data_IF_447208001215
#
_entry.id   IF_447208001215
#
_cell.length_a   1.000
_cell.length_b   1.000
_cell.length_c   1.000
_cell.angle_alpha   90.00
_cell.angle_beta   90.00
_cell.angle_gamma   90.00
#
_symmetry.space_group_name_H-M   'P 1'
#
loop_
_entity.id
_entity.type
_entity.pdbx_description
1 polymer ?
#
# COMPACT_ATOMS: atom_id res chain seq x y z
N UNK A 1 -5.29 -6.40 -18.14
CA UNK A 1 -4.14 -7.04 -18.45
C UNK A 1 -3.19 -6.86 -17.01
N UNK A 2 -2.46 -6.01 -17.63
CA UNK A 2 -1.13 -5.39 -16.53
C UNK A 2 -1.51 -5.36 -15.34
N UNK A 3 -2.37 -5.00 -14.85
CA UNK A 3 -2.61 -4.73 -13.37
C UNK A 3 -3.05 -5.75 -12.94
N UNK A 4 -3.73 -6.90 -13.61
CA UNK A 4 -3.61 -8.39 -12.87
C UNK A 4 -2.25 -8.85 -12.16
N UNK A 5 -1.43 -8.65 -13.61
CA UNK A 5 0.25 -9.40 -13.55
C UNK A 5 0.30 -8.88 -12.24
N UNK A 6 0.40 -7.30 -11.73
CA UNK A 6 0.95 -6.07 -11.01
C UNK A 6 0.40 -6.76 -9.31
N UNK A 7 -0.61 -7.15 -8.86
CA UNK A 7 -1.60 -7.43 -8.27
C UNK A 7 -1.03 -9.13 -7.70
N UNK A 8 -0.57 -9.86 -8.95
CA UNK A 8 -0.14 -11.26 -8.68
C UNK A 8 1.20 -11.35 -8.59
N UNK A 9 2.02 -10.75 -9.23
CA UNK A 9 3.32 -10.56 -8.78
C UNK A 9 3.34 -9.68 -7.14
N UNK A 10 2.51 -8.96 -6.43
CA UNK A 10 2.39 -7.97 -5.14
C UNK A 10 2.31 -8.94 -4.25
N UNK A 11 1.23 -9.66 -4.11
CA UNK A 11 0.78 -10.82 -3.56
C UNK A 11 1.77 -11.84 -3.54
N UNK A 12 2.42 -12.37 -4.68
CA UNK A 12 3.38 -13.01 -4.00
C UNK A 12 4.52 -13.02 -3.22
N UNK A 13 4.63 -11.42 -3.81
CA UNK A 13 5.90 -11.64 -3.21
C UNK A 13 5.65 -10.83 -1.78
N UNK A 14 4.20 -10.51 -1.27
CA UNK A 14 4.58 -10.06 0.01
C UNK A 14 4.20 -11.65 0.97
N UNK A 15 3.75 -12.63 0.03
CA UNK A 15 3.57 -13.92 0.58
C UNK A 15 5.25 -14.62 0.66
N UNK A 16 6.09 -14.07 0.37
CA UNK A 16 7.36 -14.59 0.73
C UNK A 16 8.39 -13.42 1.00
N UNK A 17 8.45 -12.56 1.83
CA UNK A 17 8.77 -11.46 2.46
C UNK A 17 10.31 -12.13 3.14
N UNK A 18 10.82 -13.42 2.84
CA UNK A 18 12.26 -13.28 3.25
C UNK A 18 13.34 -13.44 2.00
N UNK A 19 12.68 -13.50 0.99
CA UNK A 19 13.50 -13.00 -0.16
C UNK A 19 14.12 -11.78 -0.06
N UNK A 20 15.25 -11.41 -0.43
CA UNK A 20 16.16 -9.75 0.10
C UNK A 20 15.81 -9.27 -0.77
N UNK A 21 15.11 -9.43 -1.91
CA UNK A 21 14.73 -8.60 -2.99
C UNK A 21 12.85 -8.08 -2.69
N UNK A 22 12.40 -8.52 -1.77
CA UNK A 22 11.20 -8.33 -1.83
C UNK A 22 10.36 -6.96 -2.10
N UNK A 23 11.46 -6.00 -1.37
CA UNK A 23 10.82 -4.46 -1.20
C UNK A 23 11.25 -3.94 -2.49
N UNK A 24 11.86 -4.33 -3.01
CA UNK A 24 12.15 -3.94 -4.90
C UNK A 24 11.08 -4.30 -5.31
N UNK A 25 10.63 -5.59 -5.88
CA UNK A 25 9.82 -6.27 -6.20
C UNK A 25 8.18 -5.20 -6.08
N UNK A 26 8.02 -5.44 -4.55
CA UNK A 26 6.57 -4.76 -4.15
C UNK A 26 6.82 -3.07 -4.98
N UNK A 27 7.94 -2.48 -4.94
CA UNK A 27 7.81 -0.98 -4.73
C UNK A 27 7.50 -1.24 -6.51
N UNK A 28 7.99 -1.88 -7.74
CA UNK A 28 7.69 -1.70 -8.74
C UNK A 28 6.63 -2.18 -9.27
N UNK A 29 5.82 -2.60 -8.95
CA UNK A 29 3.84 -3.16 -8.66
C UNK A 29 3.77 -1.68 -8.06
N UNK A 30 3.82 -0.98 -6.84
CA UNK A 30 3.39 -0.03 -6.34
C UNK A 30 3.66 1.73 -7.36
N UNK A 31 5.06 1.56 -8.11
CA UNK A 31 5.42 2.60 -9.14
C UNK A 31 4.13 2.52 -9.84
N UNK A 32 4.20 1.35 -10.41
CA UNK A 32 3.10 1.19 -11.57
C UNK A 32 2.10 1.89 -11.49
N UNK A 33 0.70 1.93 -9.76
CA UNK A 33 -0.23 2.62 -9.92
C UNK A 33 0.10 3.72 -9.56
N UNK A 34 1.12 4.05 -9.17
CA UNK A 34 1.44 5.43 -8.68
C UNK A 34 1.41 6.63 -9.86
N UNK A 35 1.98 5.58 -11.03
CA UNK A 35 1.74 6.38 -12.45
C UNK A 35 0.48 6.19 -12.98
N UNK A 36 0.21 4.90 -12.77
CA UNK A 36 -1.46 5.08 -13.35
C UNK A 36 -2.67 5.88 -12.90
N UNK A 37 -2.15 6.61 -11.20
CA UNK A 37 -2.86 6.98 -10.33
C UNK A 37 -2.91 8.78 -11.33
N UNK A 38 -1.79 8.71 -12.17
CA UNK A 38 -1.95 10.16 -12.57
C UNK A 38 -3.11 10.23 -13.79
N UNK A 39 -3.90 9.68 -14.38
CA UNK A 39 -4.83 9.38 -15.18
C UNK A 39 -5.72 8.53 -14.71
N UNK A 40 -6.09 7.50 -13.73
CA UNK A 40 -7.18 6.67 -13.37
C UNK A 40 -7.06 6.60 -11.83
N UNK A 41 -7.57 7.31 -11.40
CA UNK A 41 -8.15 7.78 -9.82
C UNK A 41 -8.42 6.50 -9.29
N UNK A 42 -9.09 5.44 -9.83
CA UNK A 42 -9.64 3.97 -9.58
C UNK A 42 -8.23 3.27 -8.87
N UNK A 43 -7.03 3.69 -9.13
CA UNK A 43 -5.43 3.14 -8.72
C UNK A 43 -5.25 3.51 -7.04
N UNK A 44 -5.87 4.14 -6.47
CA UNK A 44 -5.94 4.50 -5.24
C UNK A 44 -6.58 3.48 -4.34
N UNK A 45 -7.82 2.99 -4.64
CA UNK A 45 -8.38 1.53 -4.54
C UNK A 45 -8.03 0.64 -4.29
N UNK A 46 -6.92 0.35 -5.49
CA UNK A 46 -5.37 -0.82 -5.78
C UNK A 46 -4.89 -0.89 -5.03
N UNK A 47 -4.29 0.53 -4.75
CA UNK A 47 -2.95 0.36 -3.63
C UNK A 47 -3.19 0.20 -2.41
N UNK A 48 -4.56 0.62 -1.83
CA UNK A 48 -5.17 0.70 -0.56
C UNK A 48 -5.34 -1.20 -0.15
N UNK A 49 -6.43 -1.77 -1.02
CA UNK A 49 -6.09 -2.99 -0.75
C UNK A 49 -5.33 -3.70 -0.90
N UNK A 50 -4.24 -3.82 -1.92
CA UNK A 50 -2.62 -3.88 -1.33
C UNK A 50 -2.12 -4.10 -0.39
N UNK A 51 -2.09 -2.72 0.20
CA UNK A 51 -1.92 -2.09 1.72
C UNK A 51 -2.05 -2.61 2.53
N UNK A 52 -3.33 -2.97 2.53
CA UNK A 52 -4.06 -3.60 3.64
C UNK A 52 -3.28 -4.93 3.50
N UNK A 53 -3.23 -5.73 2.18
CA UNK A 53 -2.91 -7.34 2.61
C UNK A 53 -1.49 -7.29 3.33
N UNK A 54 -0.92 -6.03 2.82
CA UNK A 54 0.68 -6.17 3.46
C UNK A 54 0.59 -5.98 4.88
N UNK A 55 -0.17 -4.95 5.14
CA UNK A 55 -0.25 -4.75 6.41
C UNK A 55 -0.84 -6.02 7.62
N UNK A 56 -1.93 -7.12 7.26
CA UNK A 56 -2.18 -7.88 7.72
C UNK A 56 -1.09 -9.18 7.02
N UNK A 57 -0.37 -9.02 6.62
CA UNK A 57 0.54 -9.89 6.45
C UNK A 57 2.12 -9.75 7.28
N UNK A 58 1.66 -8.49 7.74
CA UNK A 58 2.44 -7.39 8.75
C UNK A 58 4.12 -7.85 7.89
N UNK A 59 4.13 -6.98 6.44
CA UNK A 59 5.00 -7.30 5.41
C UNK A 59 5.28 -5.60 6.04
N UNK A 60 4.73 -4.85 5.93
CA UNK A 60 5.10 -2.63 6.49
C UNK A 60 4.33 -2.51 8.12
N UNK A 61 4.68 -1.51 8.07
CA UNK A 61 4.15 -0.88 9.11
C UNK A 61 2.68 0.09 9.17
N UNK A 62 1.68 0.35 9.99
CA UNK A 62 0.68 1.27 9.84
C UNK A 62 1.32 2.36 8.94
N UNK A 63 2.54 3.32 9.77
CA UNK A 63 3.11 4.22 9.23
C UNK A 63 3.54 4.08 7.75
N UNK A 64 4.33 3.28 7.79
CA UNK A 64 5.02 3.00 6.13
C UNK A 64 3.85 3.26 4.80
N UNK A 65 2.82 1.82 5.58
CA UNK A 65 1.42 2.53 4.29
C UNK A 65 0.38 3.45 4.06
N UNK A 66 0.51 4.55 5.09
CA UNK A 66 0.16 5.70 5.54
C UNK A 66 1.19 6.91 4.42
N UNK A 67 2.41 6.56 4.67
CA UNK A 67 3.42 7.52 3.86
C UNK A 67 3.17 7.11 2.27
N UNK A 68 3.11 5.80 2.12
CA UNK A 68 2.85 5.51 1.23
C UNK A 68 1.68 5.87 -0.24
N UNK A 69 0.38 5.97 0.66
CA UNK A 69 -0.85 6.54 -0.20
C UNK A 69 -0.72 8.12 -0.03
N UNK A 70 0.16 8.74 0.85
CA UNK A 70 0.30 10.17 0.38
C UNK A 70 0.84 10.10 -0.59
N UNK A 71 2.35 9.63 -0.57
CA UNK A 71 2.72 9.28 -2.50
C UNK A 71 2.35 9.38 -3.09
N UNK A 72 1.12 8.93 -3.27
CA UNK A 72 0.54 8.42 -4.21
C UNK A 72 -0.58 9.23 -4.45
N UNK A 73 -1.28 10.28 -3.21
CA UNK A 73 -1.96 11.44 -3.76
C UNK A 73 -1.21 12.54 -3.99
N UNK A 74 0.56 12.36 -3.73
CA UNK A 74 0.96 13.78 -4.06
C UNK A 74 1.17 13.64 -5.74
N UNK A 75 0.91 12.67 -6.31
CA UNK A 75 1.06 12.49 -8.03
C UNK A 75 -0.54 13.14 -8.48
N UNK A 76 -1.23 12.70 -8.10
CA UNK A 76 -2.27 13.02 -8.60
C UNK A 76 -3.11 13.99 -7.94
N UNK A 77 -2.92 15.15 -7.70
CA UNK A 77 -3.03 16.99 -7.02
C UNK A 77 -4.20 16.91 -7.87
N UNK A 78 -3.87 16.28 -10.06
CA UNK A 78 -5.32 17.35 -10.35
C UNK A 78 -6.57 16.01 -10.29
N UNK A 79 -6.64 15.18 -9.28
CA UNK A 79 -7.92 14.31 -9.17
C UNK A 79 -8.18 15.16 -8.31
N UNK A 80 -9.75 15.89 -8.28
CA UNK A 80 -10.89 15.84 -6.89
C UNK A 80 -11.38 14.30 -6.63
N UNK A 81 -10.93 13.56 -5.67
CA UNK A 81 -11.48 12.71 -5.07
C UNK A 81 -12.54 12.11 -5.81
N UNK A 82 -12.37 10.93 -6.87
CA UNK A 82 -13.72 10.22 -7.50
C UNK A 82 -14.20 9.27 -5.81
N UNK A 83 -14.39 10.12 -4.64
CA UNK A 83 -15.25 9.22 -3.63
C UNK A 83 -15.49 7.73 -4.04
N UNK A 84 -16.19 7.60 -5.30
CA UNK A 84 -17.05 6.76 -5.87
C UNK A 84 -16.73 6.01 -6.75
N UNK A 85 -14.86 6.10 -7.40
CA UNK A 85 -14.71 5.04 -8.00
C UNK A 85 -14.65 3.46 -7.37
N UNK A 86 -15.48 2.31 -7.92
CA UNK A 86 -15.62 0.77 -7.41
C UNK A 86 -15.34 0.33 -8.52
N UNK A 87 -13.58 -0.28 -8.04
CA UNK A 87 -13.30 -1.66 -8.56
C UNK A 87 -13.68 -3.29 -7.95
N UNK A 88 -14.59 -3.76 -8.15
CA UNK A 88 -14.78 -5.33 -7.65
C UNK A 88 -13.88 -6.10 -8.61
N UNK A 89 -12.71 -6.34 -7.87
CA UNK A 89 -11.68 -7.03 -8.43
C UNK A 89 -11.22 -7.79 -7.37
N UNK A 90 -10.72 -9.50 -7.27
CA UNK A 90 -9.59 -10.09 -6.29
C UNK A 90 -8.30 -9.37 -6.44
N UNK A 91 -8.01 -9.04 -5.06
CA UNK A 91 -6.13 -8.95 -4.57
C UNK A 91 -5.46 -9.93 -4.40
N UNK A 92 -6.02 -11.50 -4.20
CA UNK A 92 -5.29 -12.36 -3.93
C UNK A 92 -6.17 -13.67 -4.61
N UNK A 93 -5.84 -14.40 -5.14
CA UNK A 93 -6.51 -15.60 -5.75
C UNK A 93 -6.43 -16.87 -4.52
N UNK A 94 -5.50 -16.93 -3.91
CA UNK A 94 -4.88 -18.22 -2.85
C UNK A 94 -5.85 -17.44 -1.73
N UNK A 95 -5.68 -16.28 -1.94
CA UNK A 95 -6.86 -15.66 -0.13
C UNK A 95 -8.42 -15.92 -0.98
N UNK A 96 -8.76 -15.26 -2.09
CA UNK A 96 -10.41 -16.07 -2.69
C UNK A 96 -10.13 -16.91 -2.55
N UNK A 97 -9.57 -18.12 -2.57
CA UNK A 97 -9.94 -19.59 -2.78
C UNK A 97 -10.36 -19.99 -1.00
N UNK A 98 -9.92 -19.45 -0.24
CA UNK A 98 -10.36 -19.49 1.55
C UNK A 98 -11.05 -18.85 2.01
N UNK A 99 -11.22 -17.19 1.61
CA UNK A 99 -12.11 -16.62 2.01
C UNK A 99 -12.53 -15.36 0.89
N UNK A 100 -13.60 -15.60 -0.18
CA UNK A 100 -13.80 -14.69 -1.18
C UNK A 100 -14.23 -13.09 -0.43
N UNK A 101 -14.76 -13.29 0.33
CA UNK A 101 -15.42 -11.61 0.33
C UNK A 101 -14.20 -10.69 0.77
N UNK A 102 -13.39 -11.40 1.94
CA UNK A 102 -12.60 -10.89 2.65
C UNK A 102 -11.22 -10.38 1.29
N UNK A 103 -11.46 -11.12 0.23
CA UNK A 103 -10.16 -10.88 -0.72
C UNK A 103 -10.81 -10.01 -1.72
N UNK A 104 -11.62 -9.36 -2.06
CA UNK A 104 -12.39 -8.23 -2.63
C UNK A 104 -11.57 -6.95 -2.40
N UNK A 105 -11.44 -6.22 -3.75
CA UNK A 105 -10.78 -5.25 -3.35
C UNK A 105 -11.30 -3.58 -2.66
N UNK A 106 -12.68 -3.74 -2.80
CA UNK A 106 -13.54 -2.65 -2.37
C UNK A 106 -13.35 -3.35 -0.47
N UNK A 107 -13.72 -4.72 -0.20
CA UNK A 107 -13.80 -4.44 0.90
C UNK A 107 -11.96 -4.56 1.61
N UNK A 108 -11.11 -4.53 1.07
CA UNK A 108 -9.80 -4.49 1.60
C UNK A 108 -9.05 -3.47 1.06
N UNK A 109 -9.72 -2.04 0.48
CA UNK A 109 -9.32 -1.11 0.50
C UNK A 109 -10.22 -0.36 2.03
N UNK A 110 -11.56 -0.78 2.32
CA UNK A 110 -12.02 0.02 3.60
C UNK A 110 -11.32 -0.42 4.60
N UNK A 111 -10.70 -1.57 4.67
CA UNK A 111 -10.02 -2.29 5.61
C UNK A 111 -8.50 -1.48 5.89
N UNK A 112 -8.24 -1.09 5.06
CA UNK A 112 -7.19 0.14 5.24
C UNK A 112 -7.29 1.07 5.99
N UNK A 113 -8.68 1.79 6.27
CA UNK A 113 -8.76 2.81 6.97
C UNK A 113 -8.52 2.06 8.46
N UNK A 114 -9.63 1.57 9.04
CA UNK A 114 -9.02 0.72 10.22
C UNK A 114 -7.91 0.29 10.30
N UNK A 115 -7.41 -0.56 9.77
CA UNK A 115 -5.75 -0.68 9.87
C UNK A 115 -5.14 0.47 10.27
N UNK A 116 -4.56 1.50 9.90
CA UNK A 116 -4.20 2.83 9.83
C UNK A 116 -4.56 3.06 11.23
N UNK A 117 -6.01 3.31 11.25
CA UNK A 117 -6.39 4.27 12.66
C UNK A 117 -5.72 3.27 14.12
N UNK A 118 -5.43 2.15 14.27
CA UNK A 118 -5.64 1.44 15.06
C UNK A 118 -3.84 1.36 16.27
N UNK A 119 -3.44 2.24 16.05
CA UNK A 119 -2.30 2.70 16.59
C UNK A 119 -2.18 3.72 17.57
N UNK A 120 -2.45 3.59 19.07
CA UNK A 120 -2.69 4.45 19.90
C UNK A 120 -1.21 5.37 19.78
N UNK A 121 -1.15 6.60 19.38
CA UNK A 121 -0.23 7.79 20.39
C UNK A 121 0.20 7.73 20.87
N UNK A 122 1.44 7.07 21.77
CA UNK A 122 2.00 7.66 22.43
C UNK A 122 2.94 8.43 22.86
N UNK A 123 2.51 9.27 23.40
CA UNK A 123 3.30 10.54 24.19
C UNK A 123 4.05 11.66 23.10
N UNK A 124 4.02 12.84 22.70
CA UNK A 124 4.24 13.60 22.16
C UNK A 124 5.79 14.13 22.86
N UNK A 125 6.29 13.56 22.18
CA UNK A 125 8.02 14.65 22.51
C UNK A 125 8.26 15.24 21.77
N UNK A 126 8.32 16.69 21.70
CA UNK A 126 8.47 18.09 20.90
C UNK A 126 9.88 17.26 20.34
N UNK A 127 10.21 17.14 19.12
CA UNK A 127 11.89 17.02 18.17
C UNK A 127 11.10 17.52 17.33
N UNK A 128 11.83 18.74 16.84
CA UNK A 128 11.15 19.52 15.38
C UNK A 128 12.25 18.69 14.48
N UNK A 129 12.17 17.52 13.77
CA UNK A 129 12.51 17.14 12.76
C UNK A 129 11.42 16.74 11.49
N UNK A 130 11.60 18.02 10.75
CA UNK A 130 10.71 17.94 9.34
C UNK A 130 10.93 16.73 8.85
N UNK A 131 9.72 15.71 8.99
CA UNK A 131 9.78 14.57 8.06
C UNK A 131 10.30 14.63 6.49
N UNK A 132 11.67 14.09 6.56
CA UNK A 132 12.70 14.35 4.76
C UNK A 132 11.16 12.97 4.06
N UNK A 133 10.56 13.73 3.32
CA UNK A 133 9.68 13.06 2.79
C UNK A 133 10.51 12.62 1.53
N UNK A 134 11.02 11.69 1.63
CA UNK A 134 11.80 11.14 0.68
C UNK A 134 10.60 10.62 -0.61
N UNK A 135 10.76 10.85 -1.63
CA UNK A 135 9.87 10.62 -2.80
C UNK A 135 9.85 9.67 -3.11
N UNK A 136 10.04 8.26 -2.22
CA UNK A 136 10.49 6.97 -2.49
C UNK A 136 10.39 6.22 -1.12
N UNK A 137 9.34 5.98 -0.82
CA UNK A 137 9.19 5.01 0.55
C UNK A 137 10.43 3.98 0.75
N UNK A 138 11.13 3.38 -0.58
CA UNK A 138 11.85 2.51 0.47
C UNK A 138 13.13 3.54 0.69
N UNK A 139 13.36 4.70 0.98
CA UNK A 139 14.40 5.06 1.27
C UNK A 139 14.32 5.20 2.49
N UNK A 140 13.06 5.38 3.53
CA UNK A 140 12.43 5.10 4.58
C UNK A 140 12.76 3.76 5.42
N UNK A 141 12.18 2.38 4.60
CA UNK A 141 12.21 1.58 4.85
C UNK A 141 13.70 0.95 5.18
N UNK A 142 14.73 1.57 3.85
CA UNK A 142 15.74 1.02 4.26
C UNK A 142 16.83 1.84 5.18
N UNK A 143 16.43 2.98 5.79
CA UNK A 143 16.77 3.93 6.68
C UNK A 143 16.31 2.94 8.27
N UNK A 144 15.50 2.54 7.99
CA UNK A 144 15.28 1.54 9.58
C UNK A 144 15.49 0.28 9.60
N UNK A 145 15.75 -0.34 8.23
CA UNK A 145 16.16 -1.49 8.66
C UNK A 145 18.05 -1.75 8.66
N UNK A 146 18.72 -0.18 8.91
CA UNK A 146 20.03 -0.39 9.17
C UNK A 146 20.09 0.06 10.33
N UNK A 147 18.93 0.40 11.19
CA UNK A 147 18.73 0.74 12.41
C UNK A 147 18.30 0.10 13.86
N UNK A 148 18.46 -0.88 12.97
CA UNK A 148 17.78 -2.07 13.75
C UNK A 148 18.54 -3.62 13.83
#
# INVERSE_FOLDING_TARGET
WFNAAALQVASAVLRNIKDPDWRIYYQICFNFWKEAYVRYSVYLQVAKANLSFALKLKAITSRTAVAMIEELRMVGLHHEAPENAFLTAIVDYDMATKALEDSKMDVMARDFGSLTVAQPTGSLASSQDEPVLSKNWLDTVLREARES
#
